data_IF_878733881062
#
_entry.id   IF_878733881062
#
_cell.length_a   1.000
_cell.length_b   1.000
_cell.length_c   1.000
_cell.angle_alpha   90.00
_cell.angle_beta   90.00
_cell.angle_gamma   90.00
#
_symmetry.space_group_name_H-M   'P 1'
#
loop_
_entity.id
_entity.type
_entity.pdbx_description
1 polymer ?
#
# COMPACT_ATOMS: atom_id res chain seq x y z
N UNK A 1 9.28 -7.99 3.23
CA UNK A 1 10.29 -7.27 2.33
C UNK A 1 10.11 -7.53 0.72
N UNK A 2 10.55 -6.60 -0.05
CA UNK A 2 10.38 -6.63 -1.64
C UNK A 2 10.50 -7.85 -2.07
N UNK A 3 9.51 -8.76 -2.58
CA UNK A 3 10.03 -10.14 -3.87
C UNK A 3 9.91 -11.24 -2.01
N UNK A 4 8.63 -10.71 -1.11
CA UNK A 4 8.18 -11.18 -0.31
C UNK A 4 9.64 -12.82 0.21
N UNK A 5 11.28 -11.50 0.40
CA UNK A 5 11.84 -12.30 1.14
C UNK A 5 11.83 -12.07 2.69
N UNK A 6 10.81 -11.09 3.39
CA UNK A 6 11.12 -11.10 5.23
C UNK A 6 9.97 -11.97 5.56
N UNK A 7 9.41 -12.68 4.63
CA UNK A 7 7.97 -13.05 5.01
C UNK A 7 7.90 -13.62 6.09
N UNK A 8 8.44 -14.68 6.46
CA UNK A 8 8.60 -15.12 7.54
C UNK A 8 8.39 -14.54 8.99
N UNK A 9 9.45 -13.58 8.68
CA UNK A 9 9.94 -12.38 10.20
C UNK A 9 8.63 -11.61 10.12
N UNK A 10 7.78 -11.00 9.28
CA UNK A 10 6.36 -10.45 9.23
C UNK A 10 5.60 -11.74 10.02
N UNK A 11 5.44 -12.46 9.46
CA UNK A 11 4.24 -13.25 10.42
C UNK A 11 4.74 -13.55 11.98
N UNK A 12 6.10 -13.54 12.11
CA UNK A 12 6.35 -14.00 13.11
C UNK A 12 5.92 -12.61 14.20
N UNK A 13 6.66 -11.14 13.32
CA UNK A 13 6.05 -9.90 14.35
C UNK A 13 4.07 -9.99 14.50
N UNK A 14 3.62 -9.97 13.60
CA UNK A 14 2.38 -10.32 13.54
C UNK A 14 2.26 -11.41 14.90
N UNK A 15 2.24 -12.12 14.75
CA UNK A 15 2.47 -13.30 16.00
C UNK A 15 2.63 -12.78 17.68
N UNK A 16 3.70 -11.63 17.03
CA UNK A 16 3.86 -11.01 18.74
C UNK A 16 3.09 -10.26 18.99
N UNK A 17 2.67 -9.41 17.75
CA UNK A 17 2.14 -8.14 18.49
C UNK A 17 0.46 -8.15 18.29
N UNK A 18 -0.28 -9.51 17.50
CA UNK A 18 -1.64 -9.13 17.08
C UNK A 18 -2.49 -9.82 18.33
N UNK A 19 -3.24 -9.21 18.84
CA UNK A 19 -4.56 -9.59 19.96
C UNK A 19 -3.50 -8.99 21.42
N UNK A 20 -2.50 -8.40 21.59
CA UNK A 20 -1.70 -7.32 22.75
C UNK A 20 -2.33 -5.70 22.93
N UNK A 21 -3.66 -5.93 22.18
CA UNK A 21 -4.49 -4.40 22.58
C UNK A 21 -4.20 -3.11 20.74
N UNK A 22 -2.71 -3.36 20.55
CA UNK A 22 -2.68 -2.50 18.88
C UNK A 22 -2.74 -3.32 18.34
N UNK A 23 -3.98 -2.76 17.36
CA UNK A 23 -4.11 -3.49 16.02
C UNK A 23 -2.88 -3.60 15.06
N UNK A 24 -2.76 -4.48 14.36
CA UNK A 24 -1.59 -4.50 13.30
C UNK A 24 -2.17 -4.04 11.59
N UNK A 25 -1.17 -3.65 10.78
CA UNK A 25 -1.38 -3.55 9.72
C UNK A 25 -0.23 -3.81 9.17
N UNK A 26 -0.09 -5.27 8.39
CA UNK A 26 1.17 -5.70 7.98
C UNK A 26 1.24 -4.77 6.33
N UNK A 27 2.61 -4.79 5.81
CA UNK A 27 2.75 -4.43 4.97
C UNK A 27 2.67 -5.51 3.58
N UNK A 28 1.58 -6.05 2.56
CA UNK A 28 2.30 -6.69 1.73
C UNK A 28 2.62 -6.04 -0.04
N UNK A 29 3.23 -6.48 -0.14
CA UNK A 29 3.82 -6.04 -1.50
C UNK A 29 3.77 -7.09 -2.98
N UNK A 30 3.25 -6.53 -3.76
CA UNK A 30 2.83 -7.40 -5.02
C UNK A 30 4.44 -7.63 -5.77
N UNK A 31 4.90 -7.10 -6.14
CA UNK A 31 6.37 -7.10 -7.10
C UNK A 31 6.67 -8.58 -6.81
N UNK A 32 6.87 -9.48 -7.98
CA UNK A 32 7.63 -10.58 -7.67
C UNK A 32 7.52 -12.18 -6.89
N UNK A 33 5.68 -11.64 -6.31
CA UNK A 33 4.85 -12.21 -6.27
C UNK A 33 3.49 -13.03 -7.06
N UNK A 34 3.25 -13.92 -6.96
CA UNK A 34 1.93 -14.69 -7.73
C UNK A 34 0.68 -14.37 -6.73
N UNK A 35 -0.89 -13.86 -7.84
CA UNK A 35 -1.99 -14.21 -6.71
C UNK A 35 -2.31 -14.48 -6.00
N UNK A 36 -2.06 -16.28 -6.31
CA UNK A 36 -2.35 -17.55 -5.27
C UNK A 36 -1.10 -17.20 -3.94
N UNK A 37 -0.40 -17.08 -3.98
CA UNK A 37 0.33 -16.62 -2.64
C UNK A 37 0.05 -15.82 -2.46
N UNK A 38 -0.51 -14.51 -2.95
CA UNK A 38 -1.06 -13.49 -1.78
C UNK A 38 -2.32 -13.51 -1.39
N UNK A 39 -3.21 -14.31 -2.33
CA UNK A 39 -4.35 -14.85 -1.69
C UNK A 39 -4.06 -15.86 -0.64
N UNK A 40 -3.21 -16.70 -0.24
CA UNK A 40 -3.34 -16.93 0.57
C UNK A 40 -2.43 -16.51 1.85
N UNK A 41 -2.17 -15.46 1.52
CA UNK A 41 -1.66 -14.68 2.19
C UNK A 41 -2.89 -13.59 3.32
N UNK A 42 -3.53 -13.40 2.58
CA UNK A 42 -4.53 -12.56 2.62
C UNK A 42 -5.87 -13.79 3.72
N UNK A 43 -5.90 -15.09 3.23
CA UNK A 43 -6.89 -15.84 3.94
C UNK A 43 -5.86 -16.52 5.07
N UNK A 44 -4.75 -16.19 5.39
CA UNK A 44 -3.76 -16.38 6.57
C UNK A 44 -4.11 -15.00 7.74
N UNK A 45 -4.05 -14.06 6.80
CA UNK A 45 -4.33 -12.41 7.88
C UNK A 45 -5.60 -12.62 8.21
N UNK A 46 -7.12 -12.64 7.45
CA UNK A 46 -8.38 -13.05 7.81
C UNK A 46 -8.36 -13.76 8.92
N UNK A 47 -7.89 -14.61 8.26
CA UNK A 47 -8.05 -15.92 9.61
C UNK A 47 -7.06 -15.96 11.15
N UNK A 48 -5.92 -15.01 11.18
CA UNK A 48 -5.36 -13.80 12.66
C UNK A 48 -6.55 -13.06 12.85
N UNK A 49 -7.48 -12.46 12.40
CA UNK A 49 -8.71 -11.64 12.55
C UNK A 49 -7.57 -10.11 12.62
N UNK A 50 -6.86 -10.06 11.03
CA UNK A 50 -6.28 -8.92 11.02
C UNK A 50 -7.09 -8.23 9.60
N UNK A 51 -7.30 -6.77 9.97
CA UNK A 51 -8.49 -5.87 9.49
C UNK A 51 -8.10 -4.97 8.58
N UNK A 52 -6.57 -4.63 8.73
CA UNK A 52 -6.20 -3.86 7.96
C UNK A 52 -4.57 -3.92 7.65
N UNK A 53 -4.44 -3.50 6.02
CA UNK A 53 -3.07 -3.91 5.13
C UNK A 53 -2.78 -2.78 4.73
N UNK A 54 -1.64 -2.59 4.52
CA UNK A 54 -0.62 -1.53 3.93
C UNK A 54 -0.35 -2.15 2.69
N UNK A 55 -1.27 -1.29 1.19
CA UNK A 55 -0.94 -1.93 0.49
C UNK A 55 0.37 -1.59 -0.76
N UNK A 56 1.34 -1.82 -1.29
CA UNK A 56 2.54 -1.89 -2.09
C UNK A 56 2.62 -2.29 -2.93
N UNK A 57 3.23 -1.68 -4.15
CA UNK A 57 3.76 -2.67 -4.64
C UNK A 57 5.10 -3.03 -4.83
N UNK A 58 5.79 -2.25 -3.93
CA UNK A 58 7.40 -3.05 -3.35
C UNK A 58 8.15 -2.34 -4.75
N UNK A 59 9.60 -2.88 -4.21
CA UNK A 59 11.04 -2.31 -4.95
C UNK A 59 11.08 -3.23 -5.98
N UNK A 60 11.57 -3.09 -7.23
CA UNK A 60 11.79 -4.14 -8.52
C UNK A 60 13.53 -4.80 -7.69
N UNK A 61 13.46 -6.00 -7.69
CA UNK A 61 14.67 -6.59 -7.31
C UNK A 61 15.72 -6.75 -7.77
N UNK A 62 16.97 -6.53 -7.56
CA UNK A 62 18.07 -6.62 -8.60
C UNK A 62 18.13 -7.37 -9.64
N UNK A 63 18.38 -7.79 -10.59
CA UNK A 63 18.02 -9.16 -11.72
C UNK A 63 16.86 -9.55 -12.17
N UNK A 64 15.82 -9.53 -11.35
CA UNK A 64 14.42 -9.97 -11.91
C UNK A 64 13.51 -9.69 -12.80
N UNK A 65 12.97 -10.01 -14.42
CA UNK A 65 12.86 -9.57 -16.04
C UNK A 65 11.67 -9.51 -15.98
N UNK A 66 10.60 -9.25 -14.98
CA UNK A 66 9.18 -9.23 -14.81
C UNK A 66 7.98 -8.84 -14.19
N UNK A 67 7.48 -7.50 -14.29
CA UNK A 67 6.84 -6.96 -12.87
C UNK A 67 5.19 -8.04 -12.25
N UNK A 68 5.77 -9.05 -12.85
CA UNK A 68 4.48 -10.38 -12.01
C UNK A 68 3.42 -10.03 -12.30
N UNK A 69 2.12 -10.43 -11.84
CA UNK A 69 0.54 -10.68 -12.41
C UNK A 69 0.19 -9.27 -11.79
N UNK A 70 0.78 -8.76 -11.20
CA UNK A 70 0.21 -7.12 -10.39
C UNK A 70 1.15 -6.11 -10.09
N UNK A 71 1.55 -5.15 -11.29
CA UNK A 71 2.46 -4.85 -11.76
C UNK A 71 2.95 -3.60 -11.00
N UNK A 72 1.33 -2.98 -10.38
CA UNK A 72 1.30 -1.63 -9.72
C UNK A 72 0.90 -2.14 -8.82
N UNK A 73 0.42 -1.11 -7.42
CA UNK A 73 -0.74 -1.10 -6.14
C UNK A 73 -1.97 -1.07 -6.66
N UNK A 74 -2.36 -0.62 -7.58
CA UNK A 74 -3.30 -0.13 -7.94
C UNK A 74 -4.05 -1.83 -8.23
N UNK A 75 -3.40 -2.52 -9.12
CA UNK A 75 -3.88 -4.04 -8.88
C UNK A 75 -3.92 -4.95 -7.66
N UNK A 76 -2.51 -4.90 -6.92
CA UNK A 76 -2.90 -5.35 -5.51
C UNK A 76 -4.03 -4.87 -4.89
N UNK A 77 -4.64 -3.61 -5.05
CA UNK A 77 -5.76 -3.30 -4.20
C UNK A 77 -7.23 -3.57 -4.83
N UNK A 78 -7.04 -3.78 -6.18
CA UNK A 78 -8.53 -4.39 -6.48
C UNK A 78 -8.32 -6.19 -6.30
N UNK A 79 -6.92 -6.71 -6.80
CA UNK A 79 -6.91 -8.11 -5.69
C UNK A 79 -7.54 -8.11 -5.03
N UNK A 80 -7.30 -7.01 -3.74
CA UNK A 80 -7.40 -7.74 -2.11
C UNK A 80 -9.32 -7.46 -2.18
N UNK A 81 -9.93 -6.81 -3.06
CA UNK A 81 -11.50 -6.34 -3.07
C UNK A 81 -11.80 -7.28 -3.79
N UNK A 82 -11.46 -7.52 -4.73
CA UNK A 82 -11.75 -8.89 -5.53
C UNK A 82 -11.79 -10.16 -4.51
N UNK A 83 -11.12 -11.01 -3.96
CA UNK A 83 -10.96 -11.66 -3.29
C UNK A 83 -11.23 -11.47 -1.80
N UNK A 84 -11.31 -10.47 -1.27
CA UNK A 84 -11.34 -10.74 0.29
C UNK A 84 -13.01 -8.90 0.69
N UNK A 85 -13.58 -8.65 -0.27
CA UNK A 85 -14.01 -7.66 -0.34
C UNK A 85 -13.80 -6.34 0.47
N UNK A 86 -14.74 -6.16 1.88
CA UNK A 86 -14.96 -4.84 2.55
C UNK A 86 -13.91 -5.69 4.00
N UNK A 87 -13.57 -6.59 3.53
CA UNK A 87 -12.99 -7.33 5.00
C UNK A 87 -11.78 -6.71 5.74
N UNK A 88 -10.76 -6.35 4.89
CA UNK A 88 -9.66 -5.41 4.98
C UNK A 88 -10.14 -3.88 4.85
N UNK A 89 -9.33 -2.81 5.68
CA UNK A 89 -8.91 -1.67 5.49
C UNK A 89 -7.44 -1.32 5.05
N UNK A 90 -7.86 -0.52 3.76
CA UNK A 90 -6.29 -0.76 2.91
C UNK A 90 -6.05 0.78 3.15
N UNK A 91 -4.65 0.59 3.17
CA UNK A 91 -3.92 1.81 3.25
C UNK A 91 -3.23 1.42 2.21
N UNK A 92 -2.53 3.02 1.15
CA UNK A 92 -1.64 2.96 0.21
C UNK A 92 -0.81 4.13 0.78
N UNK A 93 0.64 3.59 -0.62
CA UNK A 93 1.62 4.83 -0.15
C UNK A 93 0.90 6.30 -0.89
N UNK A 94 1.59 7.25 -0.55
CA UNK A 94 1.31 8.61 -1.11
C UNK A 94 2.54 8.83 -1.18
N UNK A 95 2.69 10.09 -2.48
CA UNK A 95 4.24 11.36 -2.48
C UNK A 95 4.07 12.54 -2.48
N UNK A 96 3.79 13.22 -1.62
CA UNK A 96 4.16 14.50 -1.80
C UNK A 96 4.70 15.61 -2.84
N UNK A 97 5.96 14.83 -2.82
CA UNK A 97 6.96 15.66 -3.61
C UNK A 97 7.38 14.46 -4.99
N UNK A 98 6.68 13.39 -5.62
CA UNK A 98 6.58 12.36 -6.23
C UNK A 98 7.62 11.77 -6.44
N UNK A 99 6.88 10.03 -6.77
CA UNK A 99 7.82 8.96 -6.72
C UNK A 99 8.86 9.20 -7.62
N UNK A 100 9.79 8.93 -6.97
CA UNK A 100 11.28 8.33 -7.98
C UNK A 100 11.35 8.09 -9.57
N UNK A 101 10.22 7.49 -9.80
CA UNK A 101 10.31 6.88 -10.83
C UNK A 101 8.95 7.43 -12.04
N UNK A 102 8.12 8.47 -11.35
CA UNK A 102 6.81 8.98 -11.92
C UNK A 102 7.57 9.81 -13.24
N UNK A 103 6.50 10.21 -14.02
CA UNK A 103 7.13 10.87 -15.24
C UNK A 103 6.80 12.42 -14.97
N UNK A 104 6.06 12.55 -14.04
CA UNK A 104 5.58 14.30 -13.60
C UNK A 104 4.62 14.09 -12.27
N UNK A 105 4.29 14.81 -11.19
CA UNK A 105 4.01 14.97 -10.09
C UNK A 105 2.51 14.95 -10.03
N UNK A 106 2.01 15.51 -11.49
CA UNK A 106 0.49 15.18 -11.68
C UNK A 106 0.84 13.79 -12.19
N UNK A 107 1.59 12.72 -13.10
CA UNK A 107 1.17 11.58 -13.38
C UNK A 107 1.15 10.50 -11.88
N UNK A 108 1.70 11.08 -11.04
CA UNK A 108 1.67 10.58 -9.46
C UNK A 108 0.80 10.50 -9.01
N UNK A 109 0.11 11.90 -8.88
CA UNK A 109 -0.91 12.13 -8.10
C UNK A 109 -2.00 11.31 -8.91
N UNK A 110 -1.97 11.34 -10.22
CA UNK A 110 -3.25 10.32 -11.11
C UNK A 110 -3.10 8.89 -10.61
N UNK A 111 -1.29 8.58 -10.49
CA UNK A 111 -1.27 7.06 -9.70
C UNK A 111 -2.29 7.46 -7.70
N UNK A 112 -1.55 7.60 -7.55
CA UNK A 112 -2.66 8.12 -6.53
C UNK A 112 -4.49 7.79 -6.09
N UNK A 113 -4.72 8.38 -7.46
CA UNK A 113 -5.85 8.61 -7.42
C UNK A 113 -6.98 6.97 -7.84
N UNK A 114 -6.02 6.31 -9.19
CA UNK A 114 -6.26 5.46 -9.50
C UNK A 114 -6.45 3.47 -7.99
N UNK A 115 -5.29 4.26 -7.34
CA UNK A 115 -5.25 3.69 -5.81
C UNK A 115 -6.29 3.88 -5.19
N UNK A 116 -7.45 4.90 -5.46
CA UNK A 116 -8.46 5.13 -4.36
C UNK A 116 -9.53 4.48 -5.30
N UNK A 117 -9.42 4.47 -6.47
CA UNK A 117 -10.49 4.27 -7.41
C UNK A 117 -10.60 2.50 -7.40
N UNK A 118 -9.27 2.17 -7.14
CA UNK A 118 -9.17 0.47 -6.79
C UNK A 118 -9.76 0.12 -5.55
N UNK A 119 -10.44 0.91 -4.67
CA UNK A 119 -10.44 1.00 -3.35
C UNK A 119 -10.10 0.89 -2.21
N UNK A 120 -8.93 1.61 -2.29
CA UNK A 120 -8.19 2.29 -0.83
C UNK A 120 -9.00 3.07 -0.12
N UNK A 121 -8.82 2.95 1.41
CA UNK A 121 -9.71 3.17 2.54
C UNK A 121 -8.55 4.65 2.69
N UNK A 122 -7.31 4.98 2.88
CA UNK A 122 -6.66 5.64 3.01
C UNK A 122 -5.23 5.86 2.38
N UNK A 123 -4.59 7.04 2.77
CA UNK A 123 -3.18 7.19 2.56
C UNK A 123 -2.05 7.35 3.64
N UNK A 124 -0.97 6.71 2.84
CA UNK A 124 0.30 6.90 3.99
C UNK A 124 1.19 7.52 2.72
N UNK A 125 1.84 8.92 3.54
CA UNK A 125 2.87 9.43 2.82
C UNK A 125 4.00 9.11 3.28
N UNK A 126 5.03 9.09 2.02
CA UNK A 126 6.63 9.03 1.89
C UNK A 126 6.78 10.36 3.14
N UNK A 127 7.86 10.15 3.73
CA UNK A 127 8.59 11.30 4.43
C UNK A 127 8.66 12.58 3.86
N UNK A 128 8.34 13.81 4.51
CA UNK A 128 8.80 14.97 3.55
C UNK A 128 9.00 16.14 4.94
N UNK A 129 10.07 17.17 4.35
CA UNK A 129 10.93 18.20 5.45
C UNK A 129 9.84 19.49 4.91
N UNK A 130 9.16 19.33 3.48
CA UNK A 130 8.14 20.72 3.35
C UNK A 130 7.10 20.87 3.65
N UNK A 131 6.34 21.33 4.43
CA UNK A 131 4.86 20.55 4.73
C UNK A 131 3.82 21.64 3.54
N UNK A 132 4.56 22.51 2.91
CA UNK A 132 3.73 23.35 1.63
C UNK A 132 3.50 21.90 0.51
N UNK A 133 4.98 21.05 0.37
CA UNK A 133 4.29 19.60 -0.44
C UNK A 133 3.21 18.68 0.20
N UNK A 134 3.01 18.58 0.77
CA UNK A 134 1.61 17.70 1.88
C UNK A 134 0.50 18.45 1.36
N UNK A 135 0.58 20.05 1.60
CA UNK A 135 -0.76 20.75 1.41
C UNK A 135 -1.45 20.83 0.11
N UNK A 136 0.15 21.27 -0.81
CA UNK A 136 0.19 20.92 -2.47
C UNK A 136 -1.01 19.71 -2.56
N UNK A 137 -0.53 18.47 -2.36
CA UNK A 137 -0.25 17.61 -2.20
C UNK A 137 -2.21 16.90 -2.33
N UNK A 138 -2.57 17.26 -0.93
CA UNK A 138 -4.08 17.66 -0.29
C UNK A 138 -4.99 18.29 -1.28
N UNK A 139 -4.73 19.70 -1.48
CA UNK A 139 -5.57 20.36 -2.13
C UNK A 139 -5.78 19.73 -3.89
N UNK A 140 -4.76 18.99 -4.12
CA UNK A 140 -4.68 18.63 -6.06
C UNK A 140 -5.44 17.14 -5.51
N UNK A 141 -5.76 16.63 -4.21
CA UNK A 141 -6.80 15.47 -4.45
C UNK A 141 -8.17 15.99 -4.02
N UNK A 142 -8.35 17.35 -3.59
CA UNK A 142 -9.76 18.01 -2.99
C UNK A 142 -10.11 18.17 -4.66
N UNK A 143 -9.23 18.60 -5.44
CA UNK A 143 -9.85 18.93 -6.67
C UNK A 143 -10.31 17.95 -7.49
N UNK A 144 -9.73 17.25 -6.93
CA UNK A 144 -10.12 15.63 -7.91
C UNK A 144 -11.21 15.13 -7.50
N UNK A 145 -12.14 15.40 -6.21
CA UNK A 145 -12.68 14.65 -5.18
C UNK A 145 -12.41 13.41 -4.93
N UNK A 146 -11.16 13.40 -4.29
CA UNK A 146 -10.96 12.31 -3.82
C UNK A 146 -10.47 12.78 -2.00
N UNK A 147 -11.39 12.39 -1.20
CA UNK A 147 -11.53 13.09 0.19
C UNK A 147 -11.01 11.75 0.97
N UNK A 148 -10.57 10.95 0.91
CA UNK A 148 -9.95 9.67 1.62
C UNK A 148 -8.78 10.26 2.42
N UNK A 149 -8.75 9.74 3.86
CA UNK A 149 -7.84 10.47 4.80
C UNK A 149 -6.13 9.63 4.05
N UNK A 150 -5.65 10.88 4.64
CA UNK A 150 -3.92 10.86 4.04
C UNK A 150 -3.23 11.15 5.10
N UNK A 151 -2.58 10.52 5.66
CA UNK A 151 -1.54 10.80 6.79
C UNK A 151 -0.31 10.50 6.69
N UNK A 152 0.32 12.09 7.41
CA UNK A 152 1.65 12.40 6.78
C UNK A 152 2.45 11.61 7.57
N UNK A 153 3.49 11.05 7.13
CA UNK A 153 5.03 10.23 7.57
C UNK A 153 5.84 11.34 7.87
N UNK A 154 6.41 10.95 9.12
CA UNK A 154 7.63 12.09 9.55
C UNK A 154 8.42 11.17 9.85
N UNK A 155 9.74 11.36 9.62
CA UNK A 155 11.13 10.75 10.09
C UNK A 155 11.52 12.04 11.08
N UNK A 156 11.61 11.52 12.21
CA UNK A 156 12.65 12.53 12.58
C UNK A 156 14.20 12.69 13.06
#
# INVERSE_FOLDING_TARGET
GAGGSTRERTLAAIEDFNGKGTPVAPHLSCIGDDKTRIAELLDLYKAQGIDRIVALRGDLPSGQVGLGELPYAQDLVRFIREHSGDHFHIEVAAYPEMHPQAESLDSDIQRFIEKVQAGANAGITQFFFNPDSYFYFIERLEKAGINIPVAPGIMP
#
